data_IF_343659782739
#
_entry.id   IF_343659782739
#
_cell.length_a   1.000
_cell.length_b   1.000
_cell.length_c   1.000
_cell.angle_alpha   90.00
_cell.angle_beta   90.00
_cell.angle_gamma   90.00
#
_symmetry.space_group_name_H-M   'P 1'
#
loop_
_entity.id
_entity.type
_entity.pdbx_description
1 polymer ?
#
# COMPACT_ATOMS: atom_id res chain seq x y z
N UNK A 1 -18.64 8.62 -19.23
CA UNK A 1 -18.28 7.40 -19.40
C UNK A 1 -17.72 6.92 -18.56
N UNK A 2 -18.55 6.31 -17.15
CA UNK A 2 -17.43 5.86 -16.28
C UNK A 2 -16.91 4.46 -16.52
N UNK A 3 -15.69 4.18 -16.76
CA UNK A 3 -14.67 3.10 -16.71
C UNK A 3 -15.23 2.22 -15.46
N UNK A 4 -15.72 0.90 -15.56
CA UNK A 4 -16.14 0.54 -14.69
C UNK A 4 -14.52 -0.44 -14.36
N UNK A 5 -13.64 0.16 -13.65
CA UNK A 5 -12.48 -0.66 -13.07
C UNK A 5 -12.61 -1.90 -12.99
N UNK A 6 -11.89 -2.67 -13.11
CA UNK A 6 -12.10 -3.84 -12.91
C UNK A 6 -11.04 -4.06 -11.31
N UNK A 7 -11.66 -4.34 -10.07
CA UNK A 7 -11.07 -4.50 -8.94
C UNK A 7 -10.71 -5.48 -9.18
N UNK A 8 -11.01 -6.63 -9.09
CA UNK A 8 -9.94 -7.81 -9.21
C UNK A 8 -9.07 -8.27 -10.29
N UNK A 9 -8.53 -7.61 -11.23
CA UNK A 9 -8.16 -7.56 -12.63
C UNK A 9 -6.60 -6.51 -12.23
N UNK A 10 -6.96 -5.61 -11.65
CA UNK A 10 -6.29 -4.30 -11.45
C UNK A 10 -5.73 -4.01 -10.40
N UNK A 11 -6.68 -3.73 -9.63
CA UNK A 11 -6.51 -3.00 -7.79
C UNK A 11 -6.40 -3.99 -7.28
N UNK A 12 -6.72 -5.17 -6.86
CA UNK A 12 -6.02 -6.42 -6.03
C UNK A 12 -4.85 -6.72 -6.50
N UNK A 13 -4.55 -6.78 -7.05
CA UNK A 13 -2.93 -7.45 -7.79
C UNK A 13 -2.31 -6.44 -7.20
N UNK A 14 -2.49 -5.30 -7.40
CA UNK A 14 -1.96 -3.61 -7.19
C UNK A 14 -1.56 -3.66 -5.85
N UNK A 15 -2.69 -3.82 -4.76
CA UNK A 15 -2.73 -3.39 -3.66
C UNK A 15 -2.06 -4.63 -2.56
N UNK A 16 -1.82 -6.05 -3.59
CA UNK A 16 -1.26 -7.26 -2.59
C UNK A 16 0.26 -6.71 -3.03
N UNK A 17 0.70 -6.11 -4.02
CA UNK A 17 2.38 -6.08 -4.48
C UNK A 17 2.25 -4.84 -4.02
N UNK A 18 1.72 -4.11 -3.29
CA UNK A 18 1.97 -3.18 -2.53
C UNK A 18 2.24 -3.15 -1.07
N UNK A 19 1.61 -4.28 -0.52
CA UNK A 19 1.82 -4.69 1.06
C UNK A 19 3.07 -5.74 0.42
N UNK A 20 3.09 -6.05 -0.63
CA UNK A 20 4.80 -6.85 -0.25
C UNK A 20 5.68 -5.92 -0.42
N UNK A 21 5.75 -4.94 -0.79
CA UNK A 21 6.85 -3.95 -0.51
C UNK A 21 7.04 -3.38 0.59
N UNK A 22 6.04 -2.72 1.58
CA UNK A 22 6.36 -2.58 2.56
C UNK A 22 6.56 -3.78 3.55
N UNK A 23 6.02 -5.00 3.39
CA UNK A 23 6.51 -5.95 4.42
C UNK A 23 8.20 -6.19 3.93
N UNK A 24 9.07 -5.86 3.05
CA UNK A 24 10.11 -6.07 2.39
C UNK A 24 10.68 -5.37 2.64
N UNK A 25 11.71 -4.54 3.84
CA UNK A 25 12.30 -3.28 4.39
C UNK A 25 13.74 -3.15 2.98
N UNK A 26 13.95 -4.77 2.79
CA UNK A 26 15.14 -4.06 1.51
C UNK A 26 14.52 -3.76 0.53
N UNK A 27 13.62 -4.35 -0.41
CA UNK A 27 12.65 -3.50 -1.50
C UNK A 27 12.48 -2.40 -1.64
N UNK A 28 11.85 -1.91 -0.54
CA UNK A 28 11.49 -0.30 0.33
C UNK A 28 12.93 0.45 0.19
N UNK A 29 13.68 0.29 0.60
CA UNK A 29 15.04 0.87 0.60
C UNK A 29 15.73 0.98 -0.78
N UNK A 30 15.70 -0.17 -1.15
CA UNK A 30 16.02 -0.06 -2.64
C UNK A 30 15.86 0.87 -3.91
N UNK A 31 14.05 0.85 -3.76
CA UNK A 31 13.07 1.71 -4.43
C UNK A 31 12.97 3.19 -3.92
N UNK A 32 13.27 3.30 -2.77
CA UNK A 32 14.07 4.98 -1.87
C UNK A 32 14.84 5.06 -2.67
N UNK A 33 16.37 4.17 -2.64
CA UNK A 33 17.40 4.59 -3.60
C UNK A 33 17.39 4.67 -5.09
N UNK A 34 16.60 3.79 -5.47
CA UNK A 34 16.48 3.86 -7.07
C UNK A 34 16.33 5.74 -7.71
N UNK A 35 15.46 5.85 -6.87
CA UNK A 35 14.66 7.12 -7.06
C UNK A 35 15.11 8.36 -6.83
N UNK A 36 16.88 8.60 -7.05
CA UNK A 36 17.52 9.25 -6.02
C UNK A 36 18.02 10.54 -7.16
N UNK A 37 16.84 11.03 -7.46
CA UNK A 37 17.28 12.75 -7.48
C UNK A 37 15.79 13.60 -7.92
N UNK A 38 14.36 12.60 -8.07
CA UNK A 38 13.53 13.30 -7.47
C UNK A 38 13.01 14.54 -6.44
N UNK A 39 12.61 15.54 -6.41
CA UNK A 39 12.86 16.11 -5.46
C UNK A 39 11.28 16.27 -4.59
N UNK A 40 12.02 15.09 -3.32
CA UNK A 40 11.47 14.81 -2.17
C UNK A 40 10.62 15.63 -1.26
N UNK A 41 10.65 16.65 -1.37
CA UNK A 41 10.44 17.89 -0.70
C UNK A 41 8.97 18.08 -0.91
N UNK A 42 8.07 17.96 -1.84
CA UNK A 42 6.84 18.36 -1.75
C UNK A 42 6.11 17.31 -1.63
N UNK A 43 6.44 16.04 -1.61
CA UNK A 43 5.52 15.07 -0.91
C UNK A 43 4.60 15.21 -0.17
N UNK A 44 3.47 15.31 -0.09
CA UNK A 44 2.53 15.98 1.22
C UNK A 44 1.98 14.58 1.37
N UNK A 45 1.63 13.77 0.68
CA UNK A 45 1.39 12.21 0.86
C UNK A 45 2.12 11.19 0.96
N UNK A 46 1.55 9.91 1.45
CA UNK A 46 2.41 8.88 1.25
C UNK A 46 1.88 8.00 -0.36
N UNK A 47 0.84 8.54 -0.77
CA UNK A 47 0.16 7.89 -2.07
C UNK A 47 1.29 8.32 -3.52
N UNK A 48 1.17 9.55 -3.00
CA UNK A 48 2.22 10.19 -4.11
C UNK A 48 4.08 9.88 -4.17
N UNK A 49 4.10 8.92 -2.71
CA UNK A 49 5.75 8.36 -2.81
C UNK A 49 5.47 6.78 -3.53
N UNK A 50 3.97 6.14 -3.17
CA UNK A 50 3.89 4.80 -3.73
C UNK A 50 3.06 4.99 -5.61
N UNK A 51 2.90 5.81 -5.82
CA UNK A 51 2.40 6.36 -7.48
C UNK A 51 4.18 6.52 -8.21
N UNK A 52 5.33 6.93 -7.13
CA UNK A 52 6.51 7.06 -7.91
C UNK A 52 6.97 6.36 -8.02
N UNK A 53 6.78 5.38 -6.79
CA UNK A 53 7.48 3.96 -6.66
C UNK A 53 6.63 3.05 -7.99
N UNK A 54 5.64 3.14 -8.09
CA UNK A 54 5.29 1.93 -8.89
C UNK A 54 5.18 2.58 -10.43
N UNK A 55 5.28 4.01 -10.87
CA UNK A 55 4.62 4.63 -11.85
C UNK A 55 3.70 4.11 -12.27
N UNK A 56 2.16 4.36 -11.41
CA UNK A 56 0.92 4.32 -11.56
C UNK A 56 0.21 5.06 -10.68
N UNK A 57 -1.02 5.33 -10.77
CA UNK A 57 -1.69 6.71 -10.14
C UNK A 57 -2.76 5.51 -9.47
N UNK A 58 -2.89 5.73 -7.75
CA UNK A 58 -3.05 4.98 -6.65
C UNK A 58 -4.25 5.94 -6.59
N UNK A 59 -5.80 5.49 -6.97
CA UNK A 59 -6.89 5.79 -6.85
C UNK A 59 -7.25 4.53 -5.34
N UNK A 60 -6.39 4.70 -4.16
CA UNK A 60 -7.09 3.20 -3.41
C UNK A 60 -7.90 3.80 -2.39
N UNK A 61 -9.45 3.98 -3.12
CA UNK A 61 -10.80 4.11 -2.14
C UNK A 61 -10.77 2.22 -1.45
N UNK A 62 -11.16 2.58 0.09
CA UNK A 62 -11.57 1.73 0.42
C UNK A 62 -13.41 0.96 0.12
N UNK A 63 -13.79 1.55 -0.76
CA UNK A 63 -15.05 1.29 -0.77
C UNK A 63 -14.40 0.10 -1.96
N UNK A 64 -13.47 0.44 -2.94
CA UNK A 64 -12.92 -0.63 -3.85
C UNK A 64 -13.07 -1.95 -3.46
N UNK A 65 -12.11 -2.03 -1.75
CA UNK A 65 -11.98 -3.39 -1.29
C UNK A 65 -13.82 -4.36 -1.24
N UNK A 66 -14.38 -3.62 -1.13
CA UNK A 66 -15.44 -4.19 -0.74
C UNK A 66 -16.43 -5.24 -1.97
N UNK A 67 -15.92 -4.14 -2.94
CA UNK A 67 -16.27 -4.66 -4.74
C UNK A 67 -15.06 -5.63 -5.11
N UNK A 68 -14.00 -6.26 -4.72
CA UNK A 68 -13.50 -7.45 -4.91
C UNK A 68 -13.97 -8.40 -5.05
N UNK A 69 -13.31 -9.88 -5.44
CA UNK A 69 -13.66 -11.35 -5.01
C UNK A 69 -13.28 -11.77 -4.08
N UNK A 70 -12.39 -11.06 -3.16
CA UNK A 70 -11.34 -11.76 -2.62
C UNK A 70 -12.03 -12.52 -0.94
N UNK A 71 -11.40 -13.06 -0.11
CA UNK A 71 -12.22 -13.94 0.64
C UNK A 71 -12.01 -12.22 1.72
N UNK A 72 -13.27 -12.84 2.69
CA UNK A 72 -13.66 -12.30 3.91
C UNK A 72 -12.09 -11.88 4.70
N UNK A 73 -11.89 -12.96 4.51
CA UNK A 73 -10.21 -12.38 5.78
C UNK A 73 -9.64 -12.07 4.98
N UNK A 74 -9.04 -11.81 3.98
CA UNK A 74 -8.11 -10.50 2.96
C UNK A 74 -8.97 -9.34 2.75
N UNK A 75 -9.96 -9.35 2.32
CA UNK A 75 -10.71 -8.13 2.18
C UNK A 75 -10.18 -7.15 4.03
N UNK A 76 -10.77 -8.17 5.13
CA UNK A 76 -10.47 -7.77 6.32
C UNK A 76 -9.26 -7.16 6.44
N UNK A 77 -7.79 -7.98 6.68
CA UNK A 77 -6.82 -7.69 6.50
C UNK A 77 -5.85 -6.51 5.46
N UNK A 78 -6.89 -6.52 4.20
CA UNK A 78 -6.52 -4.93 3.68
C UNK A 78 -7.34 -4.12 4.40
N UNK A 79 -8.45 -3.78 4.41
CA UNK A 79 -9.10 -2.67 5.26
C UNK A 79 -8.43 -2.33 6.52
N UNK A 80 -7.39 -3.23 7.27
CA UNK A 80 -7.15 -3.05 8.53
C UNK A 80 -5.74 -2.42 8.05
N UNK A 81 -5.29 -3.00 7.15
CA UNK A 81 -4.10 -2.37 6.44
C UNK A 81 -4.07 -0.92 6.32
N UNK A 82 -4.93 -0.64 5.07
CA UNK A 82 -4.95 0.75 4.97
C UNK A 82 -5.36 1.44 5.78
N UNK A 83 -6.14 1.24 6.99
CA UNK A 83 -6.35 2.15 8.02
C UNK A 83 -5.64 2.43 8.99
N UNK A 84 -4.35 1.61 9.03
CA UNK A 84 -3.57 1.95 10.06
C UNK A 84 -2.28 2.26 9.28
N UNK A 85 -2.56 2.41 7.99
CA UNK A 85 -1.27 2.85 6.41
C UNK A 85 -1.91 4.15 6.64
N UNK A 86 -3.28 4.94 6.43
CA UNK A 86 -3.89 6.01 6.38
C UNK A 86 -3.66 7.13 7.19
N UNK A 87 -3.70 6.45 8.73
CA UNK A 87 -3.97 6.95 9.88
C UNK A 87 -2.32 7.01 10.14
N UNK A 88 -0.98 6.70 9.64
CA UNK A 88 -0.13 7.13 9.79
C UNK A 88 0.52 8.00 8.93
N UNK A 89 0.42 7.71 7.33
CA UNK A 89 -0.08 8.92 6.32
C UNK A 89 -0.56 10.25 6.92
N UNK A 90 -1.56 10.45 7.33
CA UNK A 90 -1.82 11.69 8.17
C UNK A 90 -1.06 12.03 9.68
N UNK A 91 -0.80 11.27 10.05
CA UNK A 91 0.50 12.55 11.26
C UNK A 91 1.79 12.11 10.28
N UNK A 92 2.00 11.39 9.55
CA UNK A 92 3.57 11.98 9.00
C UNK A 92 3.24 13.73 7.93
N UNK A 93 2.15 13.53 7.34
CA UNK A 93 1.93 14.93 6.94
C UNK A 93 1.46 16.34 7.41
N UNK A 94 1.67 15.61 9.25
CA UNK A 94 1.79 16.72 10.41
C UNK A 94 2.96 16.53 10.58
N UNK A 95 3.73 15.92 10.74
CA UNK A 95 5.08 16.44 11.27
C UNK A 95 6.30 15.93 10.24
N UNK A 96 5.93 16.06 8.62
CA UNK A 96 7.51 16.52 7.93
C UNK A 96 7.93 14.97 7.74
N UNK A 97 8.35 14.20 8.19
CA UNK A 97 9.11 13.12 8.05
C UNK A 97 8.24 11.66 8.51
N UNK A 98 8.08 10.60 7.97
CA UNK A 98 7.85 9.38 8.09
C UNK A 98 8.91 8.62 9.12
N UNK A 99 8.76 8.14 10.64
CA UNK A 99 9.52 6.97 11.06
C UNK A 99 9.56 5.95 10.89
N UNK A 100 10.38 5.00 9.95
CA UNK A 100 10.37 3.74 9.30
C UNK A 100 10.96 2.64 10.35
N UNK A 101 11.25 3.31 11.69
CA UNK A 101 11.67 2.35 12.81
C UNK A 101 10.62 2.64 14.49
N UNK A 102 9.40 3.44 13.85
CA UNK A 102 8.38 3.73 14.68
C UNK A 102 8.13 2.18 15.14
N UNK A 103 7.09 2.04 15.69
CA UNK A 103 5.96 0.95 16.67
C UNK A 103 5.18 0.71 15.30
N UNK A 104 4.57 2.08 14.95
CA UNK A 104 3.62 2.06 14.19
C UNK A 104 3.63 1.56 12.77
N UNK A 105 5.38 2.08 12.50
CA UNK A 105 5.43 1.21 11.06
C UNK A 105 5.82 0.27 11.19
N UNK A 106 5.76 -0.57 12.23
CA UNK A 106 6.23 -2.23 12.32
C UNK A 106 5.18 -3.01 12.38
N UNK A 107 3.87 -2.55 13.15
CA UNK A 107 2.65 -2.78 13.13
C UNK A 107 1.97 -2.96 11.76
N UNK A 108 2.40 -1.59 10.87
CA UNK A 108 1.84 -1.81 9.31
C UNK A 108 2.13 -2.89 8.54
N UNK A 109 3.53 -3.04 8.76
CA UNK A 109 4.80 -3.94 7.67
C UNK A 109 3.77 -5.60 8.37
N UNK A 110 3.84 -5.73 9.83
CA UNK A 110 3.22 -6.79 10.39
C UNK A 110 1.57 -7.70 9.38
N UNK A 111 0.74 -6.11 9.54
CA UNK A 111 -0.44 -6.24 8.49
C UNK A 111 0.03 -6.55 7.07
N UNK A 112 0.43 -5.92 6.46
CA UNK A 112 1.01 -6.05 5.18
C UNK A 112 1.77 -7.47 4.68
N UNK A 113 2.38 -8.31 5.50
CA UNK A 113 2.93 -9.38 5.82
C UNK A 113 1.52 -10.71 5.36
N UNK A 114 0.91 -9.98 6.59
CA UNK A 114 -0.67 -11.01 6.71
C UNK A 114 -1.23 -10.67 5.46
N UNK A 115 -1.49 -9.53 4.91
CA UNK A 115 -2.55 -9.73 3.40
C UNK A 115 -1.53 -10.40 2.25
N UNK A 116 0.19 -10.60 2.29
CA UNK A 116 0.70 -11.32 1.22
C UNK A 116 0.22 -12.34 1.97
N UNK A 117 0.41 -13.15 2.91
CA UNK A 117 0.27 -14.66 3.06
C UNK A 117 -0.82 -15.18 3.16
N UNK A 118 -2.48 -13.88 2.83
CA UNK A 118 -3.59 -14.44 2.71
C UNK A 118 -3.88 -14.45 1.44
N UNK A 119 -3.14 -13.37 0.25
CA UNK A 119 -3.34 -13.23 -1.36
C UNK A 119 -2.82 -14.09 -1.64
N UNK A 120 -1.23 -14.77 -1.34
CA UNK A 120 -0.72 -15.78 -1.55
C UNK A 120 -1.66 -16.96 -2.06
N UNK A 121 -2.24 -17.62 -0.82
CA UNK A 121 -3.25 -18.67 -0.69
C UNK A 121 -4.28 -18.22 -1.34
N UNK A 122 -4.93 -17.30 -1.90
CA UNK A 122 -5.99 -17.26 -3.02
C UNK A 122 -5.73 -16.87 -4.26
N UNK A 123 -4.31 -16.78 -4.70
CA UNK A 123 -3.48 -16.93 -6.16
C UNK A 123 -3.81 -15.95 -6.44
N UNK A 124 -3.62 -14.62 -5.48
CA UNK A 124 -3.86 -13.12 -6.45
C UNK A 124 -2.67 -12.38 -6.32
N UNK A 125 -1.79 -12.19 -7.24
CA UNK A 125 -0.86 -11.24 -7.67
C UNK A 125 0.11 -12.52 -7.93
N UNK A 126 0.24 -13.63 -8.67
CA UNK A 126 1.13 -13.98 -9.19
C UNK A 126 1.57 -14.16 -10.62
#
# INVERSE_FOLDING_TARGET
>A
MSETVDYDRVWLPQIVWYCRLIADDRKLNMAFEQSGDKIWTSVVNYDELVEQVLDVPLDIRFSAILSTSASADLKKALAEFLNMFTAFDDAVGRSGRPDLQSREWREIQARAHDVEVLAFVEGVGR
#
